data_IF_580198427312
#
_entry.id   IF_580198427312
#
_cell.length_a   1.000
_cell.length_b   1.000
_cell.length_c   1.000
_cell.angle_alpha   90.00
_cell.angle_beta   90.00
_cell.angle_gamma   90.00
#
_symmetry.space_group_name_H-M   'P 1'
#
loop_
_entity.id
_entity.type
_entity.pdbx_description
1 polymer ?
#
# COMPACT_ATOMS: atom_id res chain seq x y z
N UNK A 1 -13.67 18.50 16.15
CA UNK A 1 -12.46 17.99 15.62
C UNK A 1 -12.89 18.08 13.94
N UNK A 2 -13.35 19.62 13.45
CA UNK A 2 -13.15 19.43 11.84
C UNK A 2 -11.71 20.49 11.10
N UNK A 3 -10.81 18.83 10.22
CA UNK A 3 -10.09 19.26 9.81
C UNK A 3 -10.78 19.82 8.40
N UNK A 4 -10.19 21.36 7.81
CA UNK A 4 -10.51 21.60 7.08
C UNK A 4 -9.55 21.83 6.01
N UNK A 5 -9.03 21.10 5.15
CA UNK A 5 -7.82 21.00 4.17
C UNK A 5 -8.31 21.54 3.32
N UNK A 6 -7.16 22.90 2.70
CA UNK A 6 -7.79 23.89 1.60
C UNK A 6 -6.10 23.43 1.13
N UNK A 7 -6.39 23.31 -0.60
CA UNK A 7 -5.36 22.52 -0.76
C UNK A 7 -3.82 23.36 -0.89
N UNK A 8 -3.41 22.16 -1.16
CA UNK A 8 -1.73 21.94 -1.36
C UNK A 8 -1.89 20.61 -2.39
N UNK A 9 -2.07 20.39 -3.43
CA UNK A 9 -2.48 18.73 -4.30
C UNK A 9 -1.14 18.37 -4.09
N UNK A 10 -1.12 17.22 -3.21
CA UNK A 10 0.32 16.50 -3.09
C UNK A 10 0.17 15.69 -3.94
N UNK A 11 1.26 14.56 -4.55
CA UNK A 11 1.45 13.14 -5.62
C UNK A 11 2.56 13.03 -4.54
N UNK A 12 1.45 11.26 -4.04
CA UNK A 12 2.48 10.05 -3.98
C UNK A 12 2.48 9.29 -5.50
N UNK A 13 3.49 8.68 -5.57
CA UNK A 13 3.38 7.11 -6.75
C UNK A 13 2.95 6.15 -6.29
N UNK A 14 2.03 5.01 -6.44
CA UNK A 14 2.02 3.94 -6.59
C UNK A 14 2.17 2.90 -7.39
N UNK A 15 3.25 2.13 -7.87
CA UNK A 15 4.10 1.21 -8.33
C UNK A 15 3.67 1.41 -9.90
N UNK A 16 4.22 3.26 -10.10
CA UNK A 16 5.01 4.20 -10.80
C UNK A 16 4.11 4.90 -12.01
N UNK A 17 2.72 4.63 -10.96
CA UNK A 17 1.57 6.03 -11.32
C UNK A 17 1.59 6.97 -10.56
N UNK A 18 1.28 8.19 -10.79
CA UNK A 18 1.25 9.03 -9.78
C UNK A 18 -0.44 8.87 -9.30
N UNK A 19 -0.84 9.14 -7.91
CA UNK A 19 -1.53 9.35 -7.13
C UNK A 19 -2.27 10.62 -6.93
N UNK A 20 -3.03 11.64 -6.86
CA UNK A 20 -3.42 12.43 -6.66
C UNK A 20 -3.95 12.59 -4.71
N UNK A 21 -3.27 13.34 -3.99
CA UNK A 21 -3.84 13.04 -2.52
C UNK A 21 -4.33 14.74 -2.04
N UNK A 22 -4.66 14.35 -0.85
CA UNK A 22 -4.74 15.70 0.01
C UNK A 22 -4.01 16.18 0.90
N UNK A 23 -3.51 17.33 1.75
CA UNK A 23 -3.65 17.16 2.85
C UNK A 23 -4.04 16.67 4.05
N UNK A 24 -3.85 15.92 5.02
CA UNK A 24 -4.45 14.83 6.02
C UNK A 24 -4.93 13.51 5.72
N UNK A 25 -4.55 13.28 3.82
CA UNK A 25 -4.54 11.96 3.60
C UNK A 25 -4.22 11.04 4.26
N UNK A 26 -4.81 9.86 4.46
CA UNK A 26 -3.43 8.51 4.78
C UNK A 26 -3.16 8.05 3.21
N UNK A 27 -2.16 7.29 3.11
CA UNK A 27 -2.16 6.66 1.92
C UNK A 27 -3.36 5.48 1.57
N UNK A 28 -3.28 4.66 2.57
CA UNK A 28 -4.97 4.33 2.12
C UNK A 28 -5.99 4.95 1.62
N UNK A 29 -6.38 6.16 1.93
CA UNK A 29 -7.23 7.07 1.64
C UNK A 29 -7.35 7.47 0.60
N UNK A 30 -6.04 7.90 -0.12
CA UNK A 30 -5.14 8.43 -1.17
C UNK A 30 -5.57 6.98 -2.61
N UNK A 31 -4.96 6.12 -2.13
CA UNK A 31 -4.60 4.70 -2.54
C UNK A 31 -6.59 4.74 -3.23
N UNK A 32 -7.38 4.13 -2.53
CA UNK A 32 -8.74 3.64 -2.47
C UNK A 32 -9.36 5.05 -3.24
N UNK A 33 -9.53 6.65 -2.82
CA UNK A 33 -9.66 7.18 -3.72
C UNK A 33 -9.12 7.34 -5.56
N UNK A 34 -8.53 6.76 -6.00
CA UNK A 34 -7.64 6.64 -6.82
C UNK A 34 -8.30 4.90 -7.67
N UNK A 35 -9.04 4.32 -6.67
CA UNK A 35 -9.46 2.89 -7.09
C UNK A 35 -8.60 2.00 -7.06
N UNK A 36 -7.17 2.05 -5.97
CA UNK A 36 -6.54 0.83 -5.85
C UNK A 36 -7.35 0.25 -4.73
N UNK A 37 -7.48 -1.14 -5.24
CA UNK A 37 -8.18 -1.94 -3.68
C UNK A 37 -6.75 -2.65 -3.28
N UNK A 38 -6.16 -3.08 -3.87
CA UNK A 38 -4.62 -4.20 -3.56
C UNK A 38 -3.99 -3.61 -3.56
N UNK A 39 -3.12 -3.90 -2.39
CA UNK A 39 -1.85 -3.26 -1.89
C UNK A 39 -0.78 -4.12 -1.12
N UNK A 40 -1.12 -5.34 -1.71
CA UNK A 40 -0.11 -6.63 -1.20
C UNK A 40 -1.09 -8.25 -1.46
N UNK A 41 0.28 -8.98 -1.77
CA UNK A 41 -0.65 -10.43 -1.54
C UNK A 41 -0.11 -11.07 -0.27
N UNK A 42 -0.84 -12.21 0.25
CA UNK A 42 -0.19 -12.29 1.13
C UNK A 42 0.51 -13.82 1.32
N UNK A 43 1.61 -13.95 2.01
CA UNK A 43 2.80 -14.75 1.52
C UNK A 43 2.28 -16.38 1.31
N UNK A 44 1.24 -16.73 1.67
CA UNK A 44 1.22 -17.91 1.89
C UNK A 44 -0.46 -17.82 1.34
N UNK A 45 -0.30 -18.74 -0.02
CA UNK A 45 -1.67 -18.81 -0.77
C UNK A 45 -2.04 -17.67 -1.97
N UNK A 46 -0.91 -16.22 -1.77
CA UNK A 46 -1.13 -15.48 -3.10
C UNK A 46 -2.48 -14.65 -2.95
N UNK A 47 -3.23 -14.41 -1.40
CA UNK A 47 -4.55 -14.12 -1.41
C UNK A 47 -4.47 -12.60 -1.95
N UNK A 48 -5.17 -11.49 -2.56
CA UNK A 48 -4.93 -10.32 -2.64
C UNK A 48 -5.64 -9.29 -1.21
N UNK A 49 -4.86 -8.25 -0.83
CA UNK A 49 -4.91 -7.74 0.67
C UNK A 49 -4.93 -6.29 0.59
N UNK A 50 -6.34 -5.55 0.65
CA UNK A 50 -5.55 -3.95 1.12
C UNK A 50 -6.78 -3.51 2.13
N UNK A 51 -6.43 -2.33 2.11
CA UNK A 51 -7.35 -1.42 2.97
C UNK A 51 -8.48 -2.03 3.65
N UNK A 52 -9.07 -2.17 4.77
CA UNK A 52 -10.01 -2.81 5.33
C UNK A 52 -10.67 -2.03 6.60
N UNK A 53 -9.73 -1.89 7.29
CA UNK A 53 -10.73 -2.00 9.09
C UNK A 53 -10.08 0.07 9.17
N UNK A 54 -9.42 0.61 8.50
CA UNK A 54 -8.79 2.00 8.41
C UNK A 54 -8.52 2.34 9.81
N UNK A 55 -7.80 1.36 11.01
CA UNK A 55 -7.78 2.12 12.09
C UNK A 55 -6.31 1.16 12.67
N UNK A 56 -5.59 0.23 11.48
CA UNK A 56 -4.51 -0.50 11.80
C UNK A 56 -4.42 -1.48 13.10
N UNK A 57 -5.74 -1.93 12.74
CA UNK A 57 -6.09 -3.20 13.42
C UNK A 57 -6.07 -4.94 12.91
N UNK A 58 -6.28 -4.78 11.31
CA UNK A 58 -6.17 -5.74 10.46
C UNK A 58 -5.16 -6.31 9.44
N UNK A 59 -4.07 -5.27 9.93
CA UNK A 59 -2.79 -5.17 9.21
C UNK A 59 -3.05 -5.88 7.62
N UNK A 60 -4.36 -5.38 6.89
CA UNK A 60 -3.98 -5.93 5.35
C UNK A 60 -4.05 -4.73 4.80
N UNK A 61 -3.58 -2.92 5.09
CA UNK A 61 -2.74 -2.14 4.11
C UNK A 61 -1.64 -2.28 4.16
N UNK A 62 -1.14 -3.51 4.09
CA UNK A 62 0.20 -3.00 4.32
C UNK A 62 0.99 -2.93 2.98
N UNK A 63 2.33 -2.28 2.61
CA UNK A 63 2.99 -2.04 1.39
C UNK A 63 4.37 -1.11 1.83
N UNK A 64 5.54 -1.33 0.52
CA UNK A 64 6.22 -0.55 1.02
C UNK A 64 6.30 0.76 0.93
N UNK A 65 6.38 1.83 1.62
CA UNK A 65 6.72 3.30 1.89
C UNK A 65 7.97 3.44 1.73
N UNK A 66 8.73 4.21 0.82
CA UNK A 66 10.21 4.84 0.92
C UNK A 66 11.23 3.85 1.25
N UNK A 67 10.66 2.24 0.53
CA UNK A 67 11.87 1.37 0.84
C UNK A 67 11.63 0.58 1.72
N UNK A 68 10.41 1.18 2.66
CA UNK A 68 10.43 0.38 4.14
C UNK A 68 9.08 -0.40 3.80
N UNK A 69 9.22 -1.70 3.98
CA UNK A 69 8.37 -3.05 3.53
C UNK A 69 7.40 -3.06 5.05
N UNK A 70 6.06 -3.33 4.51
CA UNK A 70 4.95 -3.52 5.83
C UNK A 70 4.14 -2.36 6.79
N UNK A 71 4.55 -0.97 6.12
CA UNK A 71 4.53 0.36 6.65
C UNK A 71 2.57 -0.53 6.36
N UNK A 72 1.68 0.12 7.37
CA UNK A 72 0.50 -0.17 7.39
C UNK A 72 0.24 1.79 6.78
N UNK A 73 -0.26 1.46 5.85
CA UNK A 73 -0.25 2.99 4.53
C UNK A 73 -2.15 3.54 5.65
N UNK A 74 -3.03 2.92 5.82
CA UNK A 74 -4.26 3.36 6.29
C UNK A 74 -3.56 4.58 7.91
N UNK A 75 -2.34 4.19 8.46
CA UNK A 75 -2.11 5.03 9.91
C UNK A 75 -0.98 5.81 8.93
N UNK A 76 -0.31 5.67 7.91
CA UNK A 76 0.54 6.47 7.16
C UNK A 76 -0.14 8.08 6.62
N UNK A 77 0.34 8.82 7.37
CA UNK A 77 0.12 10.27 5.97
C UNK A 77 0.43 10.21 4.88
N UNK A 78 0.21 10.90 4.18
CA UNK A 78 0.49 10.79 2.49
C UNK A 78 1.66 12.33 2.67
N UNK A 79 2.76 11.82 1.93
CA UNK A 79 4.03 12.98 1.64
C UNK A 79 4.18 13.34 0.78
N UNK A 80 4.53 14.67 -0.58
CA UNK A 80 4.03 14.82 -1.29
C UNK A 80 5.50 14.27 -1.72
N UNK A 81 5.66 13.63 -2.85
CA UNK A 81 6.44 12.72 -3.70
C UNK A 81 6.67 11.46 -3.05
N UNK A 82 6.42 11.13 -1.84
CA UNK A 82 6.82 9.91 -1.67
C UNK A 82 6.48 8.70 -2.42
N UNK A 83 7.10 7.74 -2.38
CA UNK A 83 7.30 6.37 -3.18
C UNK A 83 6.70 5.10 -2.58
N UNK A 84 5.27 4.58 -3.17
CA UNK A 84 4.56 3.91 -2.45
C UNK A 84 4.50 2.46 -3.55
N UNK A 85 4.87 1.37 -2.76
CA UNK A 85 4.95 0.21 -4.19
C UNK A 85 4.09 -1.08 -3.40
N UNK A 86 3.27 -1.80 -3.93
CA UNK A 86 2.69 -3.13 -3.57
C UNK A 86 3.70 -4.07 -3.35
N UNK A 87 3.28 -4.83 -2.19
CA UNK A 87 3.98 -5.96 -2.01
C UNK A 87 3.90 -7.25 -2.08
N UNK A 88 4.86 -8.27 -2.14
CA UNK A 88 4.42 -9.65 -2.67
C UNK A 88 5.43 -10.72 -2.22
N UNK A 89 4.84 -11.37 -1.34
CA UNK A 89 5.30 -12.89 -0.40
C UNK A 89 5.99 -12.30 0.92
N UNK A 90 6.72 -12.74 1.51
CA UNK A 90 7.27 -12.38 2.98
C UNK A 90 8.43 -11.03 2.82
N UNK A 91 8.44 -10.44 4.27
CA UNK A 91 9.64 -9.81 4.30
C UNK A 91 11.11 -10.83 4.18
N UNK A 92 11.99 -10.03 4.05
CA UNK A 92 13.64 -10.44 4.42
C UNK A 92 13.49 -10.16 5.41
N UNK A 93 14.13 -11.04 6.31
CA UNK A 93 14.74 -10.60 8.10
C UNK A 93 16.33 -10.13 7.67
N UNK A 94 16.71 -9.06 7.27
CA UNK A 94 18.20 -8.00 6.83
C UNK A 94 18.48 -8.49 5.46
N UNK A 95 19.05 -7.54 5.12
CA UNK A 95 19.76 -7.07 3.60
C UNK A 95 20.15 -8.35 3.06
N UNK A 96 19.60 -8.84 2.33
CA UNK A 96 19.94 -9.74 0.61
C UNK A 96 18.94 -10.45 0.42
N UNK A 97 18.40 -10.73 -0.81
CA UNK A 97 17.70 -11.06 -1.97
C UNK A 97 16.82 -12.36 -1.77
N UNK A 98 16.08 -12.49 -1.10
CA UNK A 98 15.09 -13.20 -0.89
C UNK A 98 14.99 -14.83 -2.06
N UNK A 99 14.59 -16.14 -1.60
CA UNK A 99 14.82 -17.22 -2.50
C UNK A 99 13.60 -18.27 -1.87
N UNK A 100 12.85 -18.17 -2.10
CA UNK A 100 12.27 -20.02 -2.24
C UNK A 100 10.71 -19.27 -2.18
N UNK A 101 9.66 -19.62 -3.46
CA UNK A 101 10.04 -20.00 -4.62
C UNK A 101 8.83 -20.08 -5.54
N UNK A 102 9.13 -19.78 -6.95
CA UNK A 102 8.28 -20.52 -8.13
C UNK A 102 7.29 -21.21 -7.49
N UNK A 103 5.98 -21.28 -7.91
CA UNK A 103 4.55 -21.98 -8.40
C UNK A 103 3.67 -21.51 -8.83
N UNK A 104 3.18 -21.84 -10.39
CA UNK A 104 2.51 -21.23 -11.03
C UNK A 104 0.99 -21.08 -10.19
N UNK A 105 -0.13 -20.37 -10.69
CA UNK A 105 -1.22 -20.46 -10.72
C UNK A 105 -2.07 -20.07 -10.98
N UNK A 106 -2.46 -19.51 -12.14
CA UNK A 106 -2.99 -18.87 -13.04
C UNK A 106 -5.29 -19.16 -12.18
N UNK A 107 -5.42 -17.93 -11.92
CA UNK A 107 -7.19 -17.70 -11.79
C UNK A 107 -7.26 -16.88 -11.83
N UNK A 108 -7.14 -15.88 -12.21
CA UNK A 108 -8.29 -14.37 -12.49
C UNK A 108 -9.67 -14.94 -13.02
N UNK A 109 -10.69 -14.39 -12.46
CA UNK A 109 -12.33 -14.18 -12.37
C UNK A 109 -13.20 -15.15 -11.93
N UNK A 110 -14.41 -14.89 -11.89
CA UNK A 110 -14.87 -13.60 -11.94
C UNK A 110 -15.07 -12.77 -10.90
#
# INVERSE_FOLDING_TARGET
MLVRAEPGSLTLTFDGRPIPAREGDSVASALLAAGVQVTRHTPRGGVARGPYCMMGACFECLAEVDGVPNVQTCMTPVRDGMVVASQDGARTLGGAAGGDGERDGAAAGP
#
